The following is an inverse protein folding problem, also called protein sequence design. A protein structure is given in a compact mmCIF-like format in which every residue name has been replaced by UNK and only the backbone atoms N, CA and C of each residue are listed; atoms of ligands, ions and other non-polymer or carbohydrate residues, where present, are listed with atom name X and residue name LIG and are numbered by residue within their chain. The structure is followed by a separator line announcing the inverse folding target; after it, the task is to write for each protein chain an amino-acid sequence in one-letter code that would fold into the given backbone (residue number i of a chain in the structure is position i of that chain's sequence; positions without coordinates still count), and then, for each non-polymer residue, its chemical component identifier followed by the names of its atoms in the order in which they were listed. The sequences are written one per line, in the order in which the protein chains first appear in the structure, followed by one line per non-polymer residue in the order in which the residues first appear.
data_IF_283860205970
#
_entry.id   IF_283860205970
#
_cell.length_a   1.000
_cell.length_b   1.000
_cell.length_c   1.000
_cell.angle_alpha   90.00
_cell.angle_beta   90.00
_cell.angle_gamma   90.00
#
_symmetry.space_group_name_H-M   'P 1'
#
loop_
_entity.id
_entity.type
_entity.pdbx_description
1 polymer ?
#
# COMPACT_ATOMS: atom_id res chain seq x y z
N UNK A 1 -21.50 0.39 0.31
CA UNK A 1 -20.29 -0.30 -0.22
C UNK A 1 -19.75 -1.31 0.37
N UNK A 2 -18.82 -2.40 -0.32
CA UNK A 2 -18.16 -3.41 0.27
C UNK A 2 -16.66 -2.83 0.40
N UNK A 3 -15.21 -3.00 1.16
CA UNK A 3 -14.11 -3.13 0.78
C UNK A 3 -13.46 -4.20 1.60
N UNK A 4 -12.40 -4.45 1.56
CA UNK A 4 -11.41 -5.24 1.98
C UNK A 4 -10.43 -4.23 2.77
N UNK A 5 -10.09 -4.33 4.16
CA UNK A 5 -8.91 -3.67 4.66
C UNK A 5 -7.66 -4.62 4.80
N UNK A 6 -6.61 -4.23 4.77
CA UNK A 6 -5.41 -5.34 4.67
C UNK A 6 -4.13 -4.42 4.96
N UNK A 7 -3.65 -5.04 5.69
CA UNK A 7 -2.03 -5.20 6.02
C UNK A 7 -1.13 -5.56 5.11
N UNK A 8 -0.01 -5.27 4.57
CA UNK A 8 0.86 -6.17 3.92
C UNK A 8 1.83 -7.14 4.60
N UNK A 9 1.03 -7.85 5.19
CA UNK A 9 1.74 -9.37 6.10
C UNK A 9 0.77 -10.09 5.78
N UNK A 10 1.11 -11.69 5.56
CA UNK A 10 -0.04 -12.61 5.84
C UNK A 10 -0.13 -13.05 6.92
N UNK A 11 0.65 -12.29 8.09
CA UNK A 11 0.28 -12.46 9.35
C UNK A 11 -0.88 -12.01 10.27
N UNK A 12 -1.59 -11.02 8.93
CA UNK A 12 -2.95 -10.01 9.39
C UNK A 12 -3.88 -10.25 8.40
N UNK A 13 -4.88 -11.06 8.70
CA UNK A 13 -6.44 -11.58 8.09
C UNK A 13 -6.60 -10.22 7.48
N UNK A 14 -6.84 -10.43 6.07
CA UNK A 14 -7.91 -9.59 5.59
C UNK A 14 -9.14 -9.33 6.65
N UNK A 15 -9.54 -8.03 6.41
CA UNK A 15 -10.78 -7.47 7.05
C UNK A 15 -11.86 -6.94 6.08
N UNK A 16 -13.23 -7.92 5.85
CA UNK A 16 -14.10 -7.32 4.97
C UNK A 16 -15.13 -6.68 5.98
N UNK A 17 -15.38 -5.11 5.01
CA UNK A 17 -16.79 -4.49 5.75
C UNK A 17 -17.14 -3.93 4.78
N UNK A 18 -18.88 -4.41 4.98
CA UNK A 18 -20.16 -3.53 4.25
C UNK A 18 -20.74 -2.12 5.12
N UNK A 19 -20.32 -1.14 4.50
CA UNK A 19 -20.80 -0.28 4.92
C UNK A 19 -21.62 1.20 4.13
N UNK A 20 -21.97 2.33 4.40
CA UNK A 20 -22.46 3.09 4.11
C UNK A 20 -21.38 4.48 3.83
N UNK A 21 -21.61 4.69 2.91
CA UNK A 21 -21.01 6.14 3.16
C UNK A 21 -21.73 7.29 2.43
N UNK A 22 -21.76 8.34 3.45
CA UNK A 22 -22.60 9.55 3.22
C UNK A 22 -21.32 10.86 3.14
N UNK A 23 -21.68 11.60 1.93
CA UNK A 23 -20.89 12.40 1.53
C UNK A 23 -21.52 13.90 1.32
N UNK A 24 -20.87 15.07 2.34
CA UNK A 24 -22.18 16.03 2.16
C UNK A 24 -20.90 17.43 2.53
N UNK A 25 -21.43 18.56 1.79
CA UNK A 25 -20.91 19.66 2.11
C UNK A 25 -21.42 20.12 3.19
N UNK A 26 -20.96 20.01 4.16
CA UNK A 26 -20.81 20.77 5.77
C UNK A 26 -21.23 21.91 6.08
N UNK A 27 -20.23 22.82 5.17
CA UNK A 27 -20.15 24.57 5.41
C UNK A 27 -19.24 24.94 3.87
N UNK A 28 -19.16 25.88 2.70
CA UNK A 28 -18.71 26.82 2.24
C UNK A 28 -16.83 26.02 2.69
N UNK A 29 -16.48 25.42 1.09
CA UNK A 29 -15.06 25.19 1.52
C UNK A 29 -14.99 23.54 2.45
N UNK A 30 -15.75 23.00 3.23
CA UNK A 30 -15.48 21.94 3.95
C UNK A 30 -16.27 20.94 3.53
N UNK A 31 -15.93 19.94 3.49
CA UNK A 31 -16.94 17.83 3.20
C UNK A 31 -16.77 17.20 4.34
N UNK A 32 -17.55 16.70 4.85
CA UNK A 32 -17.70 15.48 5.60
C UNK A 32 -17.96 13.95 4.79
N UNK A 33 -16.97 13.66 4.97
CA UNK A 33 -17.16 11.96 4.18
C UNK A 33 -17.22 10.99 5.80
N UNK A 34 -18.80 10.06 5.73
CA UNK A 34 -19.05 9.49 7.10
C UNK A 34 -18.79 8.06 6.38
N UNK A 35 -18.59 7.29 6.76
CA UNK A 35 -18.73 5.94 6.78
C UNK A 35 -18.90 5.26 8.37
N UNK A 36 -20.24 4.37 8.02
CA UNK A 36 -20.89 3.21 9.31
C UNK A 36 -21.34 2.19 8.28
N UNK A 37 -20.92 0.52 9.36
CA UNK A 37 -21.48 -0.14 8.98
C UNK A 37 -23.11 -0.50 9.43
N UNK A 38 -23.47 -1.25 8.36
CA UNK A 38 -25.06 -1.43 8.63
C UNK A 38 -25.34 -3.05 9.33
N UNK A 39 -25.70 -3.40 10.23
CA UNK A 39 -25.96 -4.71 10.58
C UNK A 39 -26.81 -5.22 9.89
N UNK A 40 -26.29 -6.66 8.83
CA UNK A 40 -26.90 -7.05 8.18
C UNK A 40 -27.88 -8.47 8.65
N UNK A 41 -29.40 -7.76 8.47
CA UNK A 41 -30.10 -8.74 8.98
C UNK A 41 -30.48 -9.74 8.37
N UNK A 42 -29.59 -10.27 7.45
CA UNK A 42 -28.90 -12.14 7.12
C UNK A 42 -27.82 -12.24 7.30
N UNK A 43 -26.93 -11.65 7.80
CA UNK A 43 -25.43 -12.26 8.18
C UNK A 43 -25.16 -13.12 9.00
N UNK A 44 -24.30 -13.25 9.43
CA UNK A 44 -23.61 -14.49 10.52
C UNK A 44 -23.63 -12.99 11.62
N UNK A 45 -24.05 -14.01 12.83
CA UNK A 45 -24.76 -12.80 13.95
C UNK A 45 -23.40 -12.16 14.81
N UNK A 46 -22.07 -12.32 14.39
CA UNK A 46 -20.75 -11.52 15.06
C UNK A 46 -20.06 -11.41 13.84
N UNK A 47 -20.59 -10.32 13.04
CA UNK A 47 -19.00 -9.98 12.20
C UNK A 47 -17.90 -9.67 12.44
N UNK A 48 -16.92 -10.63 11.87
CA UNK A 48 -15.73 -10.66 12.53
C UNK A 48 -15.02 -9.49 12.35
N UNK A 49 -15.48 -8.60 12.04
CA UNK A 49 -15.12 -7.05 11.45
C UNK A 49 -16.17 -5.83 11.20
N UNK A 50 -16.20 -4.70 12.25
CA UNK A 50 -17.41 -3.47 12.09
C UNK A 50 -17.06 -2.55 12.19
N UNK A 51 -16.89 -1.91 10.91
CA UNK A 51 -16.98 -0.37 10.92
C UNK A 51 -17.99 0.30 12.03
N UNK A 52 -17.69 1.19 12.65
CA UNK A 52 -18.29 2.30 13.56
C UNK A 52 -18.36 3.51 12.86
N UNK A 53 -19.28 4.56 13.53
CA UNK A 53 -19.00 5.86 12.51
C UNK A 53 -17.55 6.46 12.55
N UNK A 54 -16.95 6.28 11.21
CA UNK A 54 -15.89 6.48 11.15
C UNK A 54 -16.24 7.81 9.93
N UNK A 55 -14.58 8.17 9.12
CA UNK A 55 -14.37 9.38 7.43
C UNK A 55 -14.00 10.38 8.41
N UNK A 56 -13.82 11.10 7.28
CA UNK A 56 -13.24 12.54 7.41
C UNK A 56 -13.73 13.58 7.24
N UNK A 57 -13.20 14.88 7.35
CA UNK A 57 -13.17 16.08 7.32
C UNK A 57 -12.16 16.54 6.12
N UNK A 58 -12.37 17.22 5.16
CA UNK A 58 -11.70 17.79 4.19
C UNK A 58 -12.07 19.20 4.67
N UNK A 59 -11.48 19.96 4.71
CA UNK A 59 -11.10 21.72 4.17
C UNK A 59 -10.28 22.75 3.96
N UNK A 60 -11.03 23.02 2.81
CA UNK A 60 -10.07 23.75 1.45
C UNK A 60 -9.94 25.04 2.54
N UNK A 61 -8.01 25.67 1.95
CA UNK A 61 -7.15 25.94 2.90
C UNK A 61 -6.66 27.49 2.35
N UNK A 62 -6.64 28.57 2.45
CA UNK A 62 -6.14 29.47 1.39
C UNK A 62 -4.86 29.48 0.61
N UNK A 63 -4.03 28.31 1.09
CA UNK A 63 -2.95 28.33 0.89
C UNK A 63 -2.46 27.30 0.02
N UNK A 64 -3.88 26.39 -0.91
CA UNK A 64 -4.14 26.28 -1.70
C UNK A 64 -3.93 24.50 -1.43
N UNK A 65 -3.74 24.37 0.05
CA UNK A 65 -3.82 22.71 0.85
C UNK A 65 -5.16 22.77 1.13
N UNK A 66 -5.46 21.20 1.58
CA UNK A 66 -6.43 21.19 2.38
C UNK A 66 -5.98 20.08 4.14
N UNK A 67 -7.05 20.85 4.66
CA UNK A 67 -6.73 20.35 5.82
C UNK A 67 -7.93 19.11 6.30
N UNK A 68 -7.29 17.89 6.67
CA UNK A 68 -7.82 16.63 7.13
C UNK A 68 -8.15 15.88 7.93
N UNK A 69 -9.15 15.86 8.61
CA UNK A 69 -9.03 15.33 9.86
C UNK A 69 -9.74 13.92 9.94
N UNK A 70 -9.18 12.60 10.64
CA UNK A 70 -9.95 11.97 10.14
C UNK A 70 -10.03 10.84 11.41
N UNK A 71 -11.38 10.66 11.66
CA UNK A 71 -11.19 9.47 12.62
C UNK A 71 -12.18 8.11 12.03
N UNK A 72 -11.43 7.54 12.11
CA UNK A 72 -11.48 5.75 12.44
C UNK A 72 -11.95 4.83 13.46
N UNK A 73 -12.66 4.54 13.30
CA UNK A 73 -13.52 3.55 14.82
C UNK A 73 -14.25 2.23 14.12
N UNK A 74 -13.21 1.17 14.35
CA UNK A 74 -13.73 -0.42 13.96
C UNK A 74 -13.44 -1.51 15.03
N UNK A 75 -14.24 -2.31 14.94
CA UNK A 75 -14.59 -3.63 16.02
C UNK A 75 -13.83 -4.37 15.22
N UNK A 76 -12.74 -5.61 15.87
CA UNK A 76 -12.49 -6.39 15.14
C UNK A 76 -11.71 -7.49 15.84
N UNK A 77 -12.15 -8.78 16.14
CA UNK A 77 -11.10 -9.75 16.94
C UNK A 77 -9.89 -9.53 16.67
N UNK A 78 -8.99 -8.95 17.57
CA UNK A 78 -7.78 -9.50 17.75
C UNK A 78 -6.71 -10.69 18.20
N UNK A 79 -7.78 -11.86 18.85
CA UNK A 79 -7.36 -12.70 19.07
C UNK A 79 -6.45 -13.74 17.45
N UNK A 80 -7.58 -13.35 16.33
CA UNK A 80 -6.70 -14.04 15.16
C UNK A 80 -5.68 -13.50 14.76
N UNK A 81 -5.34 -12.53 15.04
CA UNK A 81 -4.03 -11.65 15.09
C UNK A 81 -2.45 -12.26 15.55
N UNK A 82 -1.30 -12.65 14.56
CA UNK A 82 0.08 -13.09 15.04
C UNK A 82 0.00 -12.19 15.98
N UNK A 83 1.13 -12.66 17.07
CA UNK A 83 1.73 -12.32 17.99
C UNK A 83 2.46 -11.07 17.70
N UNK A 84 3.19 -10.99 16.21
CA UNK A 84 4.53 -10.38 16.04
C UNK A 84 3.83 -8.99 15.59
N UNK A 85 2.14 -8.75 15.17
CA UNK A 85 1.83 -7.93 14.45
C UNK A 85 0.95 -7.02 15.67
N UNK A 86 0.43 -7.76 16.73
CA UNK A 86 -0.79 -7.41 17.91
C UNK A 86 -0.59 -6.52 17.96
N UNK A 87 0.66 -5.73 18.92
CA UNK A 87 1.23 -4.11 19.05
C UNK A 87 1.08 -3.44 18.31
N UNK A 88 1.43 -3.68 16.98
CA UNK A 88 1.26 -2.52 16.25
C UNK A 88 -0.17 -2.64 15.73
N UNK A 89 -1.18 -3.42 15.14
CA UNK A 89 -2.33 -3.29 14.94
C UNK A 89 -3.03 -2.66 16.11
N UNK A 90 -2.69 -3.09 17.50
CA UNK A 90 -3.48 -2.01 18.77
C UNK A 90 -3.30 -0.74 18.94
N UNK A 91 -1.98 -0.38 18.48
CA UNK A 91 -1.38 0.81 18.41
C UNK A 91 -2.29 1.80 17.09
N UNK A 92 -3.03 1.04 16.23
CA UNK A 92 -3.74 1.76 15.77
C UNK A 92 -2.79 2.45 14.04
N UNK A 93 -1.58 1.45 14.09
CA UNK A 93 -0.88 1.41 13.08
C UNK A 93 -1.23 0.51 11.48
N UNK A 94 -1.94 -0.15 12.08
CA UNK A 94 -2.80 -0.54 10.94
C UNK A 94 -3.91 -0.53 10.36
N UNK A 95 -5.15 -0.06 11.26
CA UNK A 95 -6.18 0.11 10.60
C UNK A 95 -6.95 1.93 11.00
N UNK A 96 -5.90 2.16 11.77
CA UNK A 96 -6.46 3.47 12.68
C UNK A 96 -5.92 5.35 11.28
N UNK A 97 -6.62 6.03 11.91
CA UNK A 97 -6.70 7.09 11.35
C UNK A 97 -5.76 7.73 10.90
N UNK A 98 -3.96 7.49 11.89
CA UNK A 98 -3.15 7.85 11.17
C UNK A 98 -2.72 7.15 9.88
N UNK A 99 -2.55 5.96 9.51
CA UNK A 99 -2.28 5.13 8.67
C UNK A 99 -3.03 5.48 7.15
N UNK A 100 -4.65 6.12 7.27
CA UNK A 100 -5.44 6.47 6.36
C UNK A 100 -4.88 7.95 5.79
N UNK A 101 -4.60 8.53 6.87
CA UNK A 101 -4.16 10.39 6.44
C UNK A 101 -2.79 9.76 5.42
N UNK A 102 -1.71 9.12 6.07
CA UNK A 102 -0.25 8.85 5.92
C UNK A 102 -0.54 8.07 4.15
N UNK A 103 -1.79 7.58 3.89
CA UNK A 103 -1.90 7.07 2.82
C UNK A 103 -2.40 8.07 2.07
N UNK A 104 -3.44 8.76 1.83
CA UNK A 104 -4.09 9.72 1.28
C UNK A 104 -2.71 10.78 0.52
N UNK A 105 -1.98 11.58 2.25
CA UNK A 105 -1.16 11.94 1.80
C UNK A 105 -0.03 12.06 0.82
N UNK A 106 0.26 10.68 1.27
CA UNK A 106 1.40 9.86 -0.34
C UNK A 106 0.50 9.82 -1.45
N UNK A 107 -0.49 9.70 -1.66
CA UNK A 107 -1.50 9.33 -2.99
C UNK A 107 -1.38 11.02 -3.53
N UNK A 108 -1.84 11.65 -2.84
CA UNK A 108 -1.80 13.26 -3.12
C UNK A 108 -0.69 13.89 -3.85
N UNK A 109 0.38 13.57 -2.84
CA UNK A 109 1.63 13.67 -3.45
C UNK A 109 2.22 12.91 -4.63
N UNK A 110 1.79 11.74 -4.70
CA UNK A 110 1.80 10.92 -6.23
C UNK A 110 1.57 11.72 -7.16
N UNK A 111 -0.12 12.13 -6.72
CA UNK A 111 -1.17 12.62 -8.07
C UNK A 111 -0.58 14.11 -8.28
N UNK A 112 -0.02 14.83 -7.35
CA UNK A 112 0.58 16.33 -7.68
C UNK A 112 1.72 15.75 -8.70
N UNK A 113 2.66 15.02 -8.48
CA UNK A 113 3.67 15.02 -9.76
C UNK A 113 3.52 14.33 -10.82
N UNK A 114 2.40 13.31 -10.89
CA UNK A 114 2.09 12.74 -11.98
C UNK A 114 1.25 13.76 -13.27
N UNK A 115 0.34 14.94 -12.61
CA UNK A 115 -0.22 16.05 -12.79
C UNK A 115 0.63 16.92 -13.26
N UNK A 116 1.75 17.86 -12.64
CA UNK A 116 3.08 18.07 -12.61
C UNK A 116 3.32 18.09 -14.41
N UNK A 117 3.46 19.39 -15.37
CA UNK A 117 4.00 19.56 -16.30
C UNK A 117 5.08 19.78 -15.80
N UNK A 118 6.05 20.54 -14.94
CA UNK A 118 7.17 20.80 -15.16
C UNK A 118 8.58 19.59 -14.60
N UNK A 119 9.29 19.96 -15.34
CA UNK A 119 10.62 19.47 -15.50
C UNK A 119 11.13 19.89 -14.19
N UNK A 120 12.17 19.14 -13.14
CA UNK A 120 12.90 19.77 -12.60
C UNK A 120 14.41 19.68 -13.42
N UNK A 121 14.42 21.34 -13.70
CA UNK A 121 15.78 21.27 -14.54
C UNK A 121 16.92 21.11 -13.19
N UNK A 122 17.56 19.96 -13.34
CA UNK A 122 18.63 19.30 -12.72
C UNK A 122 19.24 18.66 -13.69
N UNK A 123 20.54 19.53 -14.23
CA UNK A 123 21.67 19.04 -14.90
C UNK A 123 22.40 17.68 -14.86
N UNK A 124 22.74 17.00 -15.93
CA UNK A 124 23.87 15.37 -15.70
C UNK A 124 22.90 14.04 -16.10
N UNK A 125 23.23 13.91 -17.10
CA UNK A 125 24.17 12.42 -17.87
C UNK A 125 22.37 11.66 -17.78
N UNK A 126 21.02 11.49 -17.81
CA UNK A 126 20.32 10.98 -18.53
C UNK A 126 18.91 11.89 -18.86
N UNK A 127 18.09 12.87 -19.18
CA UNK A 127 17.92 13.37 -19.34
C UNK A 127 15.81 13.39 -19.53
N UNK A 128 15.55 12.12 -18.54
CA UNK A 128 14.37 11.71 -19.04
C UNK A 128 12.78 12.42 -19.05
N UNK A 129 12.52 12.46 -20.43
CA UNK A 129 11.67 12.95 -20.62
C UNK A 129 10.31 13.44 -19.71
N UNK A 130 9.34 14.55 -19.59
CA UNK A 130 8.54 14.44 -18.73
C UNK A 130 7.43 13.33 -19.28
N UNK A 131 7.53 12.92 -20.25
CA UNK A 131 6.70 11.39 -20.96
C UNK A 131 7.12 10.29 -20.24
N UNK A 132 8.65 9.99 -20.37
CA UNK A 132 9.42 9.11 -19.79
C UNK A 132 9.39 9.18 -18.23
N UNK A 133 8.92 10.33 -17.68
CA UNK A 133 8.82 10.21 -16.25
C UNK A 133 7.06 9.84 -15.45
N UNK A 134 6.73 10.43 -16.31
CA UNK A 134 4.99 10.04 -16.19
C UNK A 134 5.22 7.99 -16.49
N UNK A 135 5.49 7.81 -17.13
CA UNK A 135 5.32 6.23 -18.18
C UNK A 135 6.12 5.16 -16.31
N UNK A 136 7.55 5.61 -16.34
CA UNK A 136 8.14 5.38 -14.85
C UNK A 136 6.94 5.43 -13.75
N UNK A 137 6.50 6.51 -13.29
CA UNK A 137 5.71 6.69 -12.20
C UNK A 137 4.39 5.47 -12.45
N UNK A 138 4.32 5.73 -13.34
CA UNK A 138 2.65 4.71 -13.82
C UNK A 138 3.18 3.13 -13.55
N UNK A 139 4.12 3.02 -14.29
CA UNK A 139 4.78 1.67 -14.01
C UNK A 139 5.04 1.01 -12.42
N UNK A 140 5.94 2.15 -11.70
CA UNK A 140 5.84 1.98 -10.57
C UNK A 140 4.68 1.62 -9.53
N UNK A 141 3.74 2.45 -10.25
CA UNK A 141 2.40 2.53 -9.39
C UNK A 141 1.72 0.81 -9.80
N UNK A 142 1.76 0.54 -11.00
CA UNK A 142 1.50 -0.95 -11.21
C UNK A 142 2.50 -2.30 -10.08
N UNK A 143 3.44 -2.09 -10.55
CA UNK A 143 4.59 -3.31 -9.63
C UNK A 143 4.04 -3.33 -8.07
N UNK A 144 3.75 -1.57 -7.87
CA UNK A 144 3.62 -2.11 -6.31
C UNK A 144 1.95 -2.61 -5.98
N UNK A 145 1.23 -2.27 -6.91
CA UNK A 145 0.03 -2.70 -7.24
C UNK A 145 0.07 -4.35 -6.91
N UNK A 146 0.53 -5.20 -7.98
CA UNK A 146 1.01 -6.32 -7.87
C UNK A 146 1.46 -6.89 -7.25
N UNK A 147 2.56 -6.40 -6.31
CA UNK A 147 3.22 -6.31 -5.32
C UNK A 147 2.17 -6.71 -4.05
N UNK A 148 1.61 -5.91 -3.88
CA UNK A 148 0.30 -5.52 -2.63
C UNK A 148 -0.63 -6.81 -3.07
N UNK A 149 -0.99 -7.09 -3.94
CA UNK A 149 -2.04 -8.24 -4.62
C UNK A 149 -1.37 -9.32 -4.44
N UNK A 150 -0.17 -9.65 -4.43
CA UNK A 150 0.38 -10.55 -4.51
C UNK A 150 0.84 -11.39 -2.75
N UNK A 151 1.17 -10.07 -1.84
CA UNK A 151 1.40 -10.39 -0.44
C UNK A 151 -0.35 -10.62 0.12
N UNK A 152 -1.06 -9.76 -0.15
CA UNK A 152 -2.72 -9.75 0.32
C UNK A 152 -3.71 -10.21 -0.03
N UNK A 153 -3.64 -11.07 -0.91
CA UNK A 153 -4.82 -11.74 -1.60
C UNK A 153 -5.69 -10.86 -2.01
N UNK A 154 -5.36 -9.95 -2.88
CA UNK A 154 -6.31 -8.89 -2.75
C UNK A 154 -7.99 -8.91 -3.79
N UNK A 155 -8.83 -8.58 -3.54
CA UNK A 155 -10.17 -9.41 -3.84
C UNK A 155 -9.82 -8.20 -5.24
N UNK A 156 -9.17 -7.90 -6.01
CA UNK A 156 -8.89 -7.80 -7.27
C UNK A 156 -8.37 -8.97 -7.69
N UNK A 157 -7.93 -9.68 -7.92
CA UNK A 157 -7.41 -10.83 -8.36
C UNK A 157 -8.03 -11.87 -7.25
N UNK A 158 -8.33 -13.24 -8.27
CA UNK A 158 -9.24 -14.00 -8.17
C UNK A 158 -7.53 -15.09 -7.15
N UNK A 159 -7.27 -14.95 -6.30
CA UNK A 159 -6.18 -15.60 -5.88
C UNK A 159 -6.61 -16.72 -4.63
N UNK A 160 -6.26 -18.10 -4.97
CA UNK A 160 -6.23 -19.25 -4.43
C UNK A 160 -4.98 -19.51 -3.66
N UNK A 161 -5.70 -19.65 -2.07
CA UNK A 161 -4.55 -19.75 -1.53
C UNK A 161 -4.02 -21.49 -1.56
N UNK A 162 -2.87 -21.78 -1.69
CA UNK A 162 -2.28 -23.36 -1.50
C UNK A 162 -2.38 -23.67 -0.16
N UNK A 163 -3.09 -24.71 0.45
CA UNK A 163 -2.60 -25.02 1.29
C UNK A 163 -1.97 -26.61 1.44
N UNK A 164 -1.14 -26.26 1.92
CA UNK A 164 0.15 -27.92 2.15
C UNK A 164 0.16 -28.27 3.04
N UNK A 165 0.35 -29.70 4.07
CA UNK A 165 0.16 -29.68 5.11
C UNK A 165 1.67 -29.92 5.58
N UNK A 166 2.86 -29.51 4.54
CA UNK A 166 4.32 -29.25 4.90
C UNK A 166 4.58 -27.84 4.77
N UNK A 167 4.09 -26.70 4.51
CA UNK A 167 4.19 -25.19 4.41
C UNK A 167 3.51 -25.23 6.14
N UNK A 168 4.59 -23.89 6.73
CA UNK A 168 4.65 -23.12 7.78
C UNK A 168 3.53 -22.34 7.62
N UNK A 169 2.68 -21.89 8.99
CA UNK A 169 1.59 -21.02 9.31
C UNK A 169 1.72 -20.00 9.19
N UNK A 170 2.83 -19.87 8.93
CA UNK A 170 3.46 -18.68 8.87
C UNK A 170 3.98 -17.79 7.69
N UNK A 171 4.08 -18.90 6.67
CA UNK A 171 4.16 -18.69 4.90
C UNK A 171 3.14 -18.89 4.27
N UNK A 172 2.61 -17.75 3.90
CA UNK A 172 1.06 -18.33 3.01
C UNK A 172 1.99 -17.95 1.30
N UNK A 173 1.21 -18.84 0.53
CA UNK A 173 1.47 -19.44 -0.56
C UNK A 173 0.15 -19.32 -1.52
N UNK A 174 0.01 -18.37 -2.51
CA UNK A 174 -1.05 -18.49 -3.37
C UNK A 174 -1.04 -18.43 -4.80
N UNK A 175 -1.96 -18.70 -5.45
CA UNK A 175 -1.64 -18.54 -7.15
C UNK A 175 -2.77 -17.89 -7.32
N UNK A 176 -2.70 -17.45 -9.16
CA UNK A 176 -3.88 -16.89 -9.72
C UNK A 176 -3.58 -17.10 -11.07
N UNK A 177 -4.60 -17.12 -11.62
CA UNK A 177 -4.33 -16.93 -13.50
C UNK A 177 -4.22 -15.61 -13.99
N UNK A 178 -3.23 -15.70 -14.86
CA UNK A 178 -3.14 -14.14 -15.40
C UNK A 178 -3.43 -14.75 -16.85
N UNK A 179 -4.63 -13.42 -17.80
CA UNK A 179 -4.94 -13.87 -19.16
C UNK A 179 -4.65 -12.58 -19.44
N UNK A 180 -5.22 -11.51 -19.32
CA UNK A 180 -5.64 -10.29 -20.31
C UNK A 180 -4.86 -9.37 -19.23
N UNK A 181 -4.16 -9.45 -18.20
CA UNK A 181 -3.66 -8.59 -17.54
C UNK A 181 -2.77 -8.03 -18.17
N UNK A 182 -2.89 -6.31 -18.24
CA UNK A 182 -1.86 -5.53 -19.30
C UNK A 182 -0.51 -4.97 -18.16
N UNK A 183 0.78 -5.87 -19.16
CA UNK A 183 2.20 -6.07 -18.72
C UNK A 183 2.41 -7.17 -18.05
N UNK A 184 1.88 -7.99 -17.50
CA UNK A 184 1.77 -9.57 -17.19
C UNK A 184 2.17 -10.70 -18.41
N UNK A 185 2.62 -11.57 -18.35
CA UNK A 185 2.29 -12.32 -19.31
C UNK A 185 1.11 -13.49 -19.16
N UNK A 186 0.48 -13.97 -19.62
CA UNK A 186 -0.21 -15.02 -19.68
C UNK A 186 0.27 -16.71 -18.74
N UNK A 187 -0.65 -16.98 -18.36
CA UNK A 187 -0.16 -18.12 -17.51
C UNK A 187 -0.68 -18.07 -15.70
N UNK A 188 0.12 -19.03 -15.08
CA UNK A 188 -0.32 -19.18 -13.85
C UNK A 188 0.81 -18.02 -13.10
N UNK A 189 0.16 -16.86 -11.94
CA UNK A 189 1.44 -16.60 -11.21
C UNK A 189 0.94 -16.94 -10.24
N UNK A 190 2.25 -17.22 -9.23
CA UNK A 190 2.63 -17.85 -7.85
C UNK A 190 3.19 -16.88 -7.16
N UNK A 191 2.80 -16.58 -5.72
CA UNK A 191 2.87 -15.91 -5.16
C UNK A 191 2.88 -16.14 -3.37
N UNK A 192 4.79 -15.91 -2.99
CA UNK A 192 4.69 -16.92 -1.51
C UNK A 192 5.00 -15.30 -0.95
N UNK A 193 5.00 -15.46 0.29
CA UNK A 193 4.70 -14.21 0.98
C UNK A 193 4.94 -14.94 2.90
N UNK A 194 5.88 -14.03 3.65
CA UNK A 194 6.03 -14.69 4.97
C UNK A 194 6.37 -12.91 5.54
N UNK A 195 6.69 -13.22 6.95
CA UNK A 195 7.13 -11.95 7.77
C UNK A 195 8.00 -12.55 8.69
N UNK A 196 8.85 -11.72 8.99
CA UNK A 196 9.39 -11.61 9.90
C UNK A 196 10.25 -10.79 10.76
N UNK A 197 10.33 -11.04 12.24
CA UNK A 197 10.98 -9.77 13.38
C UNK A 197 12.31 -9.63 13.32
N UNK A 198 12.68 -8.55 13.29
CA UNK A 198 14.25 -7.96 12.88
C UNK A 198 14.59 -7.14 14.09
N UNK A 199 15.57 -7.46 14.82
CA UNK A 199 16.23 -6.49 16.08
C UNK A 199 16.77 -5.11 15.68
N UNK A 200 15.99 -4.61 14.67
CA UNK A 200 16.53 -3.04 14.52
C UNK A 200 15.20 -2.48 14.26
N UNK A 201 15.37 -1.26 14.05
CA UNK A 201 14.59 -0.02 13.87
C UNK A 201 14.12 0.16 12.55
N UNK A 202 12.57 0.27 12.12
CA UNK A 202 11.92 0.01 10.92
C UNK A 202 12.71 1.19 9.83
N UNK A 203 13.50 2.07 10.19
CA UNK A 203 13.91 2.93 9.64
C UNK A 203 15.33 2.62 9.22
N UNK A 204 16.35 1.98 10.31
CA UNK A 204 17.57 1.02 9.23
C UNK A 204 17.05 -0.02 8.72
N UNK A 205 15.73 -0.90 8.39
CA UNK A 205 15.83 -1.63 7.29
C UNK A 205 15.07 -1.00 6.27
N UNK A 206 14.48 -0.01 6.13
CA UNK A 206 13.95 0.97 5.14
C UNK A 206 15.39 2.11 4.56
N UNK A 207 16.24 2.23 5.30
CA UNK A 207 17.04 2.80 4.40
C UNK A 207 18.49 1.44 3.75
N UNK A 208 18.14 0.45 4.74
CA UNK A 208 19.13 -0.35 4.34
C UNK A 208 18.01 -1.34 2.70
N UNK A 209 17.08 -1.26 2.54
CA UNK A 209 16.31 -1.48 1.40
C UNK A 209 16.40 -0.58 0.36
N UNK A 210 16.60 0.54 0.58
CA UNK A 210 16.44 1.69 -0.31
C UNK A 210 18.28 2.19 -1.11
N UNK A 211 18.84 1.86 0.15
CA UNK A 211 20.28 1.92 -0.77
C UNK A 211 20.88 0.84 -1.98
N UNK A 212 21.05 1.32 -2.71
CA UNK A 212 21.45 0.19 -4.55
C UNK A 212 22.56 -0.06 -3.89
N UNK A 213 23.63 0.16 -2.98
CA UNK A 213 24.74 0.06 -3.39
C UNK A 213 24.71 -1.52 -2.01
N UNK A 214 23.66 -1.56 -1.34
CA UNK A 214 23.54 -3.12 -0.25
C UNK A 214 22.31 -3.58 -1.36
N UNK A 215 21.65 -3.20 -2.21
CA UNK A 215 21.37 -4.23 -3.36
C UNK A 215 21.53 -5.66 -3.57
N UNK A 216 22.96 -5.65 -3.53
CA UNK A 216 22.94 -7.42 -3.62
C UNK A 216 22.99 -8.47 -2.53
N UNK A 217 22.97 -7.36 -1.60
CA UNK A 217 22.53 -8.08 -0.45
C UNK A 217 21.39 -9.46 0.21
N UNK A 218 20.07 -8.63 -0.86
CA UNK A 218 18.71 -9.30 -0.52
C UNK A 218 18.00 -9.19 -2.14
N UNK A 219 18.42 -8.50 -3.29
CA UNK A 219 17.87 -8.87 -4.45
C UNK A 219 18.70 -9.42 -5.23
N UNK A 220 17.98 -10.95 -5.35
CA UNK A 220 18.39 -11.89 -6.24
C UNK A 220 18.37 -11.55 -7.98
N UNK A 221 18.01 -10.83 -8.68
CA UNK A 221 17.85 -10.40 -9.78
C UNK A 221 19.02 -9.13 -9.84
N UNK A 222 19.66 -8.82 -8.52
CA UNK A 222 20.89 -8.36 -8.83
C UNK A 222 22.12 -9.23 -8.80
N UNK A 223 21.65 -10.36 -9.28
CA UNK A 223 22.82 -11.66 -9.54
C UNK A 223 23.88 -11.09 -8.74
N UNK A 224 24.09 -10.85 -7.24
CA UNK A 224 25.35 -10.51 -6.38
C UNK A 224 26.40 -8.95 -7.07
N UNK A 225 25.79 -8.46 -8.20
CA UNK A 225 26.58 -7.65 -8.90
C UNK A 225 26.55 -6.04 -7.74
N UNK A 226 26.72 -5.13 -8.40
CA UNK A 226 26.87 -3.51 -7.84
C UNK A 226 25.65 -2.92 -8.79
N UNK A 227 24.69 -2.48 -8.29
CA UNK A 227 23.41 -2.14 -8.89
C UNK A 227 24.30 -0.14 -9.14
N UNK A 228 23.59 0.41 -10.26
CA UNK A 228 24.13 1.79 -10.33
C UNK A 228 22.43 2.71 -10.19
N UNK A 229 22.26 3.69 -9.88
CA UNK A 229 21.31 4.64 -9.73
C UNK A 229 21.46 5.42 -11.37
N UNK A 230 20.90 4.81 -12.56
CA UNK A 230 20.49 5.43 -13.54
C UNK A 230 19.84 7.07 -13.71
N UNK A 231 18.62 7.26 -12.97
CA UNK A 231 17.93 7.73 -12.74
C UNK A 231 17.02 7.70 -11.34
N UNK A 232 16.17 9.08 -11.26
CA UNK A 232 15.44 9.31 -9.80
C UNK A 232 14.47 10.08 -9.91
N UNK A 233 13.34 9.35 -9.21
CA UNK A 233 11.84 10.25 -9.33
C UNK A 233 11.57 10.56 -7.79
N UNK A 234 11.74 11.33 -6.90
CA UNK A 234 11.12 11.53 -5.86
C UNK A 234 9.48 11.90 -6.15
N UNK A 235 8.67 11.23 -5.10
CA UNK A 235 7.49 10.47 -5.31
C UNK A 235 6.90 12.01 -4.38
N UNK A 236 7.27 12.73 -3.25
CA UNK A 236 7.03 13.43 -2.52
C UNK A 236 8.11 14.39 -1.58
N UNK A 237 7.64 15.27 -0.57
CA UNK A 237 8.66 16.13 0.36
C UNK A 237 9.87 15.17 0.93
N UNK A 238 9.55 13.99 1.53
CA UNK A 238 10.38 12.68 1.88
C UNK A 238 11.59 12.04 0.44
N UNK A 239 12.76 12.17 1.05
CA UNK A 239 13.60 11.89 -0.11
C UNK A 239 13.65 10.01 0.00
N UNK A 240 12.95 9.28 0.75
CA UNK A 240 12.81 8.38 1.10
C UNK A 240 11.41 7.61 0.02
N UNK A 241 10.64 8.63 -0.63
CA UNK A 241 9.54 8.09 -1.43
C UNK A 241 9.80 8.57 -3.02
N UNK A 242 10.40 7.90 -3.54
CA UNK A 242 11.32 7.86 -4.92
C UNK A 242 10.89 6.61 -5.73
N UNK A 243 10.77 6.58 -7.09
CA UNK A 243 11.14 5.68 -8.13
C UNK A 243 12.92 5.82 -9.08
N UNK A 244 13.75 4.74 -8.56
CA UNK A 244 14.93 4.58 -8.98
C UNK A 244 15.30 3.44 -10.19
N UNK A 245 15.58 4.06 -10.95
CA UNK A 245 15.97 3.49 -12.30
C UNK A 245 17.08 3.00 -12.01
N UNK A 246 17.51 1.50 -11.56
CA UNK A 246 18.69 0.68 -11.64
C UNK A 246 19.24 -0.14 -12.57
N UNK A 247 20.66 -0.11 -13.18
CA UNK A 247 21.33 -1.14 -13.91
C UNK A 247 22.36 -1.71 -13.35
N UNK A 248 22.32 -2.75 -13.74
CA UNK A 248 23.30 -4.17 -13.04
C UNK A 248 24.77 -3.43 -13.72
N UNK A 249 25.74 -3.62 -12.86
CA UNK A 249 27.21 -3.60 -13.61
C UNK A 249 27.69 -4.18 -14.17
#
# INVERSE_FOLDING_TARGET
MNAALQVLSPLVPVREVNFLRFCKQHAEGVWAVVDLSIENLGGPPFPTCRRLPSGCVVQDMPNGYSKVTWVEHIEYDESVIHQLYRPLISAGMGFGAHRWVATLQRQCECLAILMSSTSPATDHHTAITAGGRRSMLKLAQRMTNNFCAGVCASSVHKWNKLRTENVDDDVQVMTRKSVDDPGEPPGIVLSAATSVWLPVTPQRVFDFLRDERLRSEWDILSNGGPMQEMAHIAKGQDHGNCVSLLRAG
#
